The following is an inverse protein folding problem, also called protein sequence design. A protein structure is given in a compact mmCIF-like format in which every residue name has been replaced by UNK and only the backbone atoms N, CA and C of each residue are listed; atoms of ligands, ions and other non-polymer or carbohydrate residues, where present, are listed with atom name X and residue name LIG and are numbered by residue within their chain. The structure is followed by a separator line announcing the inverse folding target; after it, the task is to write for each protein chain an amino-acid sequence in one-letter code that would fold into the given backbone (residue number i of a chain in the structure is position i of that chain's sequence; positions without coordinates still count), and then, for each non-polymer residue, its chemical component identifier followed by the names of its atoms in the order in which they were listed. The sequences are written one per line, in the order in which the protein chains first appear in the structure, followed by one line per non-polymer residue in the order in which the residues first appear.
data_IF_205984278756
#
_entry.id   IF_205984278756
#
_cell.length_a   1.000
_cell.length_b   1.000
_cell.length_c   1.000
_cell.angle_alpha   90.00
_cell.angle_beta   90.00
_cell.angle_gamma   90.00
#
_symmetry.space_group_name_H-M   'P 1'
#
loop_
_entity.id
_entity.type
_entity.pdbx_description
1 polymer ?
#
# COMPACT_ATOMS: atom_id res chain seq x y z
N UNK A 1 -2.50 12.11 -21.28
CA UNK A 1 -2.31 11.74 -19.50
C UNK A 1 -0.90 11.09 -19.28
N UNK A 2 -0.46 11.32 -18.18
CA UNK A 2 0.47 10.61 -17.39
C UNK A 2 -0.21 10.68 -15.96
N UNK A 3 0.58 9.53 -15.68
CA UNK A 3 0.28 8.90 -13.76
C UNK A 3 1.82 9.73 -13.08
N UNK A 4 1.55 9.97 -11.62
CA UNK A 4 2.37 10.76 -10.96
C UNK A 4 1.83 9.15 -9.67
N UNK A 5 2.30 8.53 -9.48
CA UNK A 5 2.66 6.88 -8.66
C UNK A 5 3.63 7.29 -7.49
N UNK A 6 2.60 7.68 -6.20
CA UNK A 6 3.52 7.77 -4.68
C UNK A 6 3.61 6.70 -4.03
N UNK A 7 4.21 6.37 -3.25
CA UNK A 7 4.16 6.01 -1.69
C UNK A 7 3.74 6.62 -0.75
N UNK A 8 3.11 6.12 0.04
CA UNK A 8 2.72 7.09 1.63
C UNK A 8 3.88 6.71 2.61
N UNK A 9 3.89 6.62 3.37
CA UNK A 9 4.86 6.25 4.67
C UNK A 9 6.11 6.08 4.31
N UNK A 10 7.24 7.20 4.43
CA UNK A 10 8.62 7.39 3.77
C UNK A 10 8.89 8.39 2.88
N UNK A 11 7.60 8.58 2.02
CA UNK A 11 7.71 8.81 0.44
C UNK A 11 6.76 10.15 1.01
N UNK A 12 5.71 10.60 0.56
CA UNK A 12 4.87 11.20 0.45
C UNK A 12 4.05 12.21 1.79
N UNK A 13 4.00 11.30 2.89
CA UNK A 13 3.79 11.91 3.90
C UNK A 13 4.98 12.44 4.58
N UNK A 14 4.82 13.01 5.58
CA UNK A 14 5.71 13.81 6.72
C UNK A 14 6.11 13.14 7.62
N UNK A 15 6.79 13.16 8.60
CA UNK A 15 7.21 12.36 9.58
C UNK A 15 6.25 12.25 10.91
N UNK A 16 4.94 13.12 10.64
CA UNK A 16 4.33 12.48 11.62
C UNK A 16 2.78 11.63 10.85
N UNK A 17 2.66 11.33 9.55
CA UNK A 17 2.60 10.57 8.55
C UNK A 17 1.32 12.01 8.30
N UNK A 18 1.46 12.84 8.33
CA UNK A 18 0.49 13.81 7.59
C UNK A 18 1.11 14.50 5.83
N UNK A 19 0.32 15.47 5.41
CA UNK A 19 0.58 16.29 4.38
C UNK A 19 -0.27 17.07 4.32
N UNK A 20 0.22 18.79 3.71
CA UNK A 20 -0.45 19.78 3.42
C UNK A 20 -1.89 19.64 2.42
N UNK A 21 -2.59 19.78 2.77
CA UNK A 21 -4.29 19.47 2.37
C UNK A 21 -4.31 20.36 1.24
N UNK A 22 -3.97 21.73 1.57
CA UNK A 22 -3.99 23.02 0.48
C UNK A 22 -3.32 23.27 -0.81
N UNK A 23 -1.74 22.51 -0.33
CA UNK A 23 -0.77 22.13 -1.16
C UNK A 23 -1.32 21.10 -2.19
N UNK A 24 -2.04 20.20 -1.58
CA UNK A 24 -1.88 19.03 -2.61
C UNK A 24 -3.19 19.07 -3.28
N UNK A 25 -4.64 20.05 -2.68
CA UNK A 25 -5.53 20.41 -3.71
C UNK A 25 -4.71 21.38 -5.11
N UNK A 26 -3.61 22.51 -4.96
CA UNK A 26 -3.44 23.48 -6.02
C UNK A 26 -2.62 22.12 -6.72
N UNK A 27 -1.73 21.28 -6.15
CA UNK A 27 -1.28 19.76 -7.27
C UNK A 27 -2.59 19.45 -8.07
N UNK A 28 -3.57 19.35 -7.33
CA UNK A 28 -4.38 17.78 -8.69
C UNK A 28 -5.03 19.18 -9.35
N UNK A 29 -5.43 20.24 -9.07
CA UNK A 29 -5.65 21.08 -10.08
C UNK A 29 -4.80 21.43 -11.53
N UNK A 30 -3.50 21.71 -10.73
CA UNK A 30 -2.71 21.78 -12.12
C UNK A 30 -2.18 20.19 -12.77
N UNK A 31 -2.32 18.92 -12.19
CA UNK A 31 -2.59 17.59 -12.75
C UNK A 31 -4.02 17.82 -13.29
N UNK A 32 -5.48 18.05 -13.18
CA UNK A 32 -6.45 17.63 -14.11
C UNK A 32 -6.35 18.87 -15.38
N UNK A 33 -5.29 20.13 -15.14
CA UNK A 33 -5.32 20.92 -16.27
C UNK A 33 -3.96 20.76 -17.55
N UNK A 34 -3.53 19.64 -16.61
CA UNK A 34 -2.60 19.00 -17.95
C UNK A 34 -2.23 17.58 -18.37
N UNK A 35 -3.59 17.02 -17.79
CA UNK A 35 -4.15 15.65 -17.86
C UNK A 35 -2.86 14.88 -17.19
N UNK A 36 -2.79 15.10 -16.04
CA UNK A 36 -2.19 14.21 -15.19
C UNK A 36 -2.90 13.42 -14.25
N UNK A 37 -2.77 12.03 -13.59
CA UNK A 37 -3.75 11.41 -12.72
C UNK A 37 -2.87 11.37 -11.42
N UNK A 38 -2.81 11.71 -10.36
CA UNK A 38 -2.31 11.95 -8.69
C UNK A 38 -2.47 9.94 -8.58
N UNK A 39 -1.28 9.62 -7.93
CA UNK A 39 -1.61 8.23 -7.53
C UNK A 39 -1.60 7.68 -6.48
N UNK A 40 -2.06 7.30 -5.62
CA UNK A 40 -1.74 7.04 -4.23
C UNK A 40 -1.29 5.33 -4.45
N UNK A 41 0.03 4.62 -3.96
CA UNK A 41 0.24 3.57 -3.83
C UNK A 41 0.67 2.97 -2.66
N UNK A 42 -0.04 2.18 -1.81
CA UNK A 42 0.08 2.16 -0.39
C UNK A 42 -0.54 0.66 0.06
N UNK A 43 0.61 -0.07 1.16
CA UNK A 43 -0.12 -1.16 1.51
C UNK A 43 -1.56 -1.03 2.82
N UNK A 44 -1.60 0.22 2.63
CA UNK A 44 -2.86 0.10 3.54
C UNK A 44 -3.60 -0.36 3.17
N UNK A 45 -5.06 -0.65 4.02
CA UNK A 45 -6.39 -0.84 3.76
C UNK A 45 -6.90 0.51 2.82
N UNK A 46 -7.83 0.21 2.20
CA UNK A 46 -8.30 1.12 0.91
C UNK A 46 -9.21 2.32 1.67
N UNK A 47 -10.32 1.83 3.17
CA UNK A 47 -10.71 2.95 3.84
C UNK A 47 -9.61 3.50 5.04
N UNK A 48 -8.44 3.21 5.42
CA UNK A 48 -7.99 4.08 5.48
C UNK A 48 -7.30 5.34 4.83
N UNK A 49 -7.24 4.89 3.74
CA UNK A 49 -6.57 5.68 2.39
C UNK A 49 -7.63 6.40 2.05
N UNK A 50 -8.69 6.43 2.08
CA UNK A 50 -9.94 7.47 1.60
C UNK A 50 -10.30 8.30 2.94
N UNK A 51 -10.29 7.82 4.19
CA UNK A 51 -10.40 8.78 5.52
C UNK A 51 -8.98 9.70 5.36
N UNK A 52 -7.72 9.24 4.66
CA UNK A 52 -6.07 10.65 4.65
C UNK A 52 -6.88 11.54 3.72
N UNK A 53 -7.11 11.40 2.73
CA UNK A 53 -7.65 11.52 1.42
C UNK A 53 -9.34 12.27 1.44
N UNK A 54 -9.67 12.36 2.31
CA UNK A 54 -11.17 12.81 2.60
C UNK A 54 -10.96 14.20 1.99
N UNK A 55 -12.18 13.99 1.18
CA UNK A 55 -12.38 15.57 0.32
C UNK A 55 -11.32 15.29 -1.15
N UNK A 56 -10.44 14.05 -1.25
CA UNK A 56 -9.99 14.72 -2.63
C UNK A 56 -9.71 12.76 -3.55
N UNK A 57 -11.25 11.67 -3.07
CA UNK A 57 -10.81 10.60 -3.47
C UNK A 57 -11.62 10.12 -5.02
N UNK A 58 -12.48 11.59 -5.18
CA UNK A 58 -13.26 11.55 -5.75
C UNK A 58 -12.20 12.27 -7.49
N UNK A 59 -10.62 12.70 -7.34
CA UNK A 59 -10.15 13.42 -8.25
C UNK A 59 -8.75 12.23 -8.20
N UNK A 60 -8.42 11.36 -7.29
CA UNK A 60 -7.59 10.59 -7.64
C UNK A 60 -7.38 9.02 -7.35
N UNK A 61 -6.45 8.67 -8.16
CA UNK A 61 -6.52 7.14 -8.30
C UNK A 61 -5.66 6.68 -6.65
N UNK A 62 -6.13 5.07 -6.34
CA UNK A 62 -5.89 4.96 -5.33
C UNK A 62 -5.39 3.24 -5.42
N UNK A 63 -4.25 2.73 -5.15
CA UNK A 63 -3.74 1.24 -5.21
C UNK A 63 -3.94 1.25 -3.51
N UNK A 64 -4.29 0.47 -3.12
CA UNK A 64 -4.37 -0.23 -1.71
C UNK A 64 -4.17 -1.18 -1.31
N UNK A 65 -4.01 -1.80 -0.43
CA UNK A 65 -3.82 -3.13 -0.38
C UNK A 65 -2.43 -4.25 -0.85
N UNK A 66 -1.49 -3.45 -1.28
CA UNK A 66 -0.10 -3.59 -1.64
C UNK A 66 -0.47 -3.59 -3.15
N UNK A 67 -1.53 -3.08 -3.56
CA UNK A 67 -2.12 -3.31 -5.41
C UNK A 67 -3.14 -4.52 -5.73
N UNK A 68 -3.72 -5.08 -4.45
CA UNK A 68 -4.73 -5.83 -4.38
C UNK A 68 -6.04 -5.17 -5.02
N UNK A 69 -5.71 -3.64 -4.59
CA UNK A 69 -6.69 -3.06 -4.68
C UNK A 69 -7.22 -1.88 -5.35
N UNK A 70 -7.57 -1.75 -6.56
CA UNK A 70 -7.29 -0.29 -7.30
C UNK A 70 -8.41 0.95 -7.49
N UNK A 71 -8.68 1.54 -7.43
CA UNK A 71 -9.61 2.84 -7.29
C UNK A 71 -9.34 4.03 -8.08
N UNK A 72 -10.26 4.52 -8.87
CA UNK A 72 -10.02 5.79 -9.44
C UNK A 72 -11.42 6.39 -9.48
N UNK A 73 -11.29 7.71 -8.68
CA UNK A 73 -12.32 8.68 -8.32
C UNK A 73 -13.36 8.36 -7.67
N UNK A 74 -12.84 7.29 -6.67
CA UNK A 74 -14.06 6.61 -6.25
C UNK A 74 -14.69 5.32 -6.23
N UNK A 75 -14.55 4.87 -7.94
CA UNK A 75 -14.76 3.71 -8.55
C UNK A 75 -13.72 2.64 -8.40
N UNK A 76 -14.25 1.47 -8.38
CA UNK A 76 -13.21 0.15 -7.98
C UNK A 76 -12.95 -0.21 -9.36
N UNK A 77 -11.59 -0.29 -9.96
CA UNK A 77 -10.83 -0.75 -11.44
C UNK A 77 -10.97 -1.99 -11.54
N UNK A 78 -10.09 -2.34 -10.23
CA UNK A 78 -9.77 -3.59 -10.37
C UNK A 78 -9.57 -4.15 -8.83
N UNK A 79 -9.92 -5.79 -8.69
CA UNK A 79 -9.31 -6.35 -6.83
C UNK A 79 -9.05 -7.89 -7.16
N UNK A 80 -8.07 -7.80 -6.65
CA UNK A 80 -7.83 -9.20 -6.24
C UNK A 80 -7.71 -9.73 -4.58
N UNK A 81 -9.01 -10.94 -5.12
CA UNK A 81 -9.48 -11.57 -3.49
C UNK A 81 -8.72 -12.89 -2.57
N UNK A 82 -8.80 -12.77 -1.97
CA UNK A 82 -8.59 -14.10 -1.04
C UNK A 82 -9.22 -15.07 -0.94
N UNK A 83 -9.31 -15.83 -1.56
CA UNK A 83 -10.59 -17.24 -1.06
C UNK A 83 -10.86 -17.79 0.34
N UNK A 84 -11.75 -17.79 0.95
CA UNK A 84 -12.06 -18.10 2.26
C UNK A 84 -11.47 -18.84 2.59
N UNK A 85 -10.83 -20.39 2.27
CA UNK A 85 -10.26 -21.33 2.57
C UNK A 85 -8.97 -20.65 2.74
N UNK A 86 -8.14 -19.97 1.88
CA UNK A 86 -6.92 -19.17 1.80
C UNK A 86 -6.66 -18.91 3.20
N UNK A 87 -7.36 -17.65 3.26
CA UNK A 87 -7.05 -16.68 4.14
C UNK A 87 -7.61 -17.42 5.28
N UNK A 88 -8.28 -18.42 5.39
CA UNK A 88 -8.42 -19.37 6.81
C UNK A 88 -7.45 -20.22 7.56
N UNK A 89 -6.98 -20.76 6.67
CA UNK A 89 -5.25 -21.53 6.45
C UNK A 89 -4.21 -20.27 6.75
N UNK A 90 -4.32 -20.01 6.48
CA UNK A 90 -2.80 -18.47 6.47
C UNK A 90 -2.94 -18.04 7.93
N UNK A 91 -4.78 -17.56 8.33
CA UNK A 91 -4.80 -17.77 9.48
C UNK A 91 -4.10 -18.27 10.86
N UNK A 92 -4.92 -19.62 10.47
CA UNK A 92 -4.75 -20.68 11.32
C UNK A 92 -3.52 -21.11 11.83
N UNK A 93 -2.40 -21.05 10.26
CA UNK A 93 -1.22 -21.61 9.94
C UNK A 93 0.12 -19.99 10.56
N UNK A 94 -0.55 -19.30 10.71
CA UNK A 94 0.65 -17.66 11.62
C UNK A 94 0.21 -17.72 12.72
N UNK A 95 -1.17 -17.99 13.32
CA UNK A 95 -1.21 -17.77 14.73
C UNK A 95 -1.02 -18.81 15.32
N UNK A 96 -0.41 -20.29 14.56
CA UNK A 96 0.27 -21.28 15.40
C UNK A 96 1.86 -20.95 15.30
N UNK A 97 2.33 -20.31 14.95
CA UNK A 97 3.86 -19.66 14.45
C UNK A 97 4.08 -19.08 16.12
N UNK A 98 4.97 -19.54 17.03
CA UNK A 98 5.88 -18.77 17.75
C UNK A 98 6.31 -17.38 17.83
N UNK A 99 5.88 -16.60 18.53
CA UNK A 99 5.99 -15.43 19.19
C UNK A 99 4.99 -14.34 17.94
N UNK A 100 4.25 -15.14 17.37
CA UNK A 100 2.65 -14.51 17.08
C UNK A 100 2.04 -14.41 17.97
N UNK A 101 1.67 -12.27 18.12
CA UNK A 101 0.60 -11.54 18.77
C UNK A 101 -0.51 -11.57 18.35
N UNK A 102 -0.80 -11.45 17.21
CA UNK A 102 -2.16 -11.68 16.02
C UNK A 102 -2.15 -11.49 15.12
N UNK A 103 -3.11 -11.72 14.27
CA UNK A 103 -3.14 -11.11 12.89
C UNK A 103 -4.48 -10.57 12.74
N UNK A 104 -4.70 -9.84 11.25
CA UNK A 104 -6.20 -9.46 10.99
C UNK A 104 -6.31 -9.91 9.71
N UNK A 105 -7.51 -10.14 9.42
CA UNK A 105 -8.13 -10.13 7.81
C UNK A 105 -8.37 -8.88 7.29
N UNK A 106 -7.80 -7.91 6.80
CA UNK A 106 -7.88 -6.76 6.37
C UNK A 106 -9.07 -6.76 5.19
N UNK A 107 -10.46 -6.04 5.09
CA UNK A 107 -11.66 -6.49 4.28
C UNK A 107 -11.65 -5.15 3.37
N UNK A 108 -12.62 -5.34 2.96
CA UNK A 108 -13.15 -4.32 2.46
C UNK A 108 -14.21 -3.23 3.05
N UNK A 109 -14.62 -3.59 4.26
CA UNK A 109 -15.49 -3.02 5.32
C UNK A 109 -14.99 -2.66 6.13
N UNK A 110 -13.42 -3.52 6.68
CA UNK A 110 -13.22 -3.38 7.71
C UNK A 110 -11.95 -4.19 7.78
N UNK A 111 -11.68 -4.49 9.50
CA UNK A 111 -10.40 -5.57 9.49
C UNK A 111 -10.76 -6.42 10.61
N UNK A 112 -10.55 -8.18 10.14
CA UNK A 112 -11.25 -8.87 11.66
C UNK A 112 -10.41 -9.44 11.98
N UNK A 113 -10.37 -9.57 13.34
CA UNK A 113 -9.49 -10.54 14.25
C UNK A 113 -10.30 -11.69 15.10
N UNK A 114 -9.79 -12.77 15.40
CA UNK A 114 -10.44 -13.91 16.17
C UNK A 114 -11.17 -13.30 17.33
N UNK A 115 -11.96 -14.14 17.75
CA UNK A 115 -12.56 -13.91 18.90
C UNK A 115 -11.94 -13.59 19.58
N UNK A 116 -10.85 -14.63 20.28
CA UNK A 116 -9.86 -14.46 21.43
C UNK A 116 -8.61 -13.33 21.28
N UNK A 117 -9.00 -12.52 20.50
CA UNK A 117 -7.56 -11.86 20.15
C UNK A 117 -7.08 -10.98 21.38
N UNK A 118 -6.27 -10.38 21.47
CA UNK A 118 -5.97 -9.99 22.70
C UNK A 118 -6.41 -8.53 22.44
N UNK A 119 -7.10 -8.06 23.42
CA UNK A 119 -7.89 -6.58 23.54
C UNK A 119 -6.49 -5.29 23.22
N UNK A 120 -5.26 -5.67 23.73
CA UNK A 120 -4.13 -4.59 23.43
C UNK A 120 -3.81 -4.67 21.87
N UNK A 121 -3.65 -6.45 21.53
CA UNK A 121 -3.67 -6.09 20.19
C UNK A 121 -4.39 -5.32 19.29
N UNK A 122 -6.01 -5.58 19.25
CA UNK A 122 -6.78 -5.19 18.64
C UNK A 122 -7.02 -2.94 18.92
N UNK A 123 -6.51 -2.58 19.90
CA UNK A 123 -6.39 -1.34 20.01
C UNK A 123 -5.23 -0.52 19.37
N UNK A 124 -3.86 -1.83 19.19
CA UNK A 124 -3.04 -1.53 18.26
C UNK A 124 -3.62 -1.15 17.04
N UNK A 125 -3.93 -2.00 16.13
CA UNK A 125 -4.41 -2.29 15.28
C UNK A 125 -5.84 -1.35 14.82
N UNK A 126 -6.34 -0.21 15.52
CA UNK A 126 -7.00 0.87 15.08
C UNK A 126 -6.33 2.22 14.59
N UNK A 127 -5.28 1.83 14.71
CA UNK A 127 -4.10 2.91 14.62
C UNK A 127 -3.74 3.15 12.75
N UNK A 128 -4.27 1.68 12.28
CA UNK A 128 -3.52 1.56 11.23
C UNK A 128 -5.06 0.79 9.93
N UNK A 129 -5.77 0.48 10.59
CA UNK A 129 -6.87 -0.38 10.15
C UNK A 129 -8.55 0.42 10.98
N UNK A 130 -9.53 0.87 9.99
CA UNK A 130 -10.50 1.01 10.15
C UNK A 130 -11.67 0.03 10.82
N UNK A 131 -12.83 0.17 11.54
CA UNK A 131 -13.83 -1.16 11.60
C UNK A 131 -13.12 -2.14 12.49
N UNK A 132 -12.07 -1.96 13.19
CA UNK A 132 -11.18 -3.44 13.67
C UNK A 132 -12.31 -4.40 14.68
N UNK A 133 -12.53 -5.39 13.88
CA UNK A 133 -13.53 -6.48 15.08
C UNK A 133 -12.76 -7.60 15.06
N UNK A 134 -13.45 -8.13 16.80
CA UNK A 134 -12.87 -9.35 17.06
C UNK A 134 -14.47 -10.31 16.35
N UNK A 135 -14.38 -11.52 15.82
CA UNK A 135 -15.43 -12.24 15.45
C UNK A 135 -14.83 -13.74 14.94
N UNK A 136 -15.97 -14.38 14.78
CA UNK A 136 -15.44 -15.76 14.12
C UNK A 136 -14.77 -15.87 12.65
N UNK A 137 -13.71 -15.92 12.53
CA UNK A 137 -13.38 -15.80 11.14
C UNK A 137 -13.63 -16.76 9.67
N UNK A 138 -14.68 -17.56 10.08
CA UNK A 138 -15.36 -18.43 9.13
C UNK A 138 -16.84 -17.82 9.02
N UNK A 139 -17.44 -17.07 9.84
CA UNK A 139 -18.71 -16.26 9.25
C UNK A 139 -18.10 -15.20 8.74
N UNK A 140 -17.23 -14.53 8.44
CA UNK A 140 -16.78 -13.44 7.76
C UNK A 140 -17.30 -12.93 6.16
N UNK A 141 -18.03 -12.29 6.10
CA UNK A 141 -18.57 -12.34 4.88
C UNK A 141 -18.42 -11.14 3.74
N UNK A 142 -16.80 -10.51 4.33
CA UNK A 142 -16.47 -9.51 3.53
C UNK A 142 -15.63 -10.30 2.31
N UNK A 143 -15.30 -9.37 1.23
CA UNK A 143 -14.43 -9.50 0.47
C UNK A 143 -12.91 -9.25 1.21
N UNK A 144 -12.00 -10.26 1.50
CA UNK A 144 -10.73 -10.11 1.88
C UNK A 144 -9.38 -9.60 1.12
N UNK A 145 -8.67 -9.07 1.55
CA UNK A 145 -7.67 -8.71 0.38
C UNK A 145 -6.20 -9.14 1.05
N UNK A 146 -5.63 -9.27 2.07
CA UNK A 146 -4.75 -9.50 2.68
C UNK A 146 -4.83 -10.31 4.26
N UNK A 147 -4.03 -11.04 4.99
CA UNK A 147 -3.83 -11.64 6.05
C UNK A 147 -2.37 -10.47 6.79
N UNK A 148 -2.91 -9.79 7.63
CA UNK A 148 -1.90 -9.14 8.59
C UNK A 148 -1.45 -9.83 9.59
N UNK A 149 -0.22 -10.04 10.06
CA UNK A 149 0.47 -10.62 11.24
C UNK A 149 1.39 -10.00 11.93
N UNK A 150 1.12 -9.84 13.25
CA UNK A 150 2.45 -9.61 14.24
C UNK A 150 3.28 -10.14 15.28
N UNK A 151 4.40 -10.11 15.11
CA UNK A 151 5.32 -10.90 15.91
C UNK A 151 6.24 -10.00 16.55
N UNK A 152 6.23 -11.03 18.19
CA UNK A 152 7.44 -10.31 18.86
C UNK A 152 8.85 -10.44 18.30
N UNK A 153 10.03 -9.49 18.87
CA UNK A 153 11.09 -9.24 18.47
C UNK A 153 12.09 -9.54 16.88
N UNK A 154 13.07 -9.91 16.90
CA UNK A 154 13.39 -10.11 15.71
C UNK A 154 13.23 -10.68 14.71
N UNK A 155 12.23 -12.04 14.66
CA UNK A 155 12.04 -13.37 14.50
C UNK A 155 11.11 -13.05 12.59
N UNK A 156 10.88 -12.11 12.60
CA UNK A 156 9.57 -11.46 11.27
C UNK A 156 10.36 -11.97 9.91
N UNK A 157 11.61 -11.66 9.60
CA UNK A 157 12.20 -12.76 8.53
C UNK A 157 12.02 -13.39 8.33
N UNK A 158 12.64 -14.58 9.51
CA UNK A 158 12.66 -16.20 10.04
C UNK A 158 11.02 -16.53 9.44
N UNK A 159 9.99 -15.77 10.06
CA UNK A 159 8.37 -16.19 9.98
C UNK A 159 8.29 -16.24 8.81
N UNK A 160 8.36 -14.69 7.47
CA UNK A 160 8.23 -14.44 6.23
C UNK A 160 8.64 -15.85 5.57
N UNK A 161 10.38 -16.00 5.91
CA UNK A 161 10.68 -17.32 5.06
C UNK A 161 10.33 -18.57 4.96
N UNK A 162 9.83 -19.02 6.03
CA UNK A 162 9.00 -19.85 6.77
C UNK A 162 7.82 -19.86 5.85
N UNK A 163 6.89 -18.99 6.14
CA UNK A 163 5.50 -18.82 5.33
C UNK A 163 5.40 -19.32 3.72
N UNK A 164 6.59 -18.55 3.13
CA UNK A 164 7.10 -18.30 1.37
C UNK A 164 7.07 -19.93 1.37
N UNK A 165 8.10 -20.67 2.22
CA UNK A 165 7.85 -22.35 1.87
C UNK A 165 6.67 -22.83 1.70
N UNK A 166 5.81 -22.62 2.70
CA UNK A 166 4.60 -24.06 2.70
C UNK A 166 3.28 -23.03 2.16
N UNK A 167 3.60 -21.64 1.36
CA UNK A 167 2.31 -21.13 0.89
C UNK A 167 3.20 -20.81 -0.48
N UNK A 168 2.65 -21.87 -1.57
CA UNK A 168 3.10 -21.67 -2.77
C UNK A 168 2.73 -20.58 -3.34
N UNK A 169 1.08 -19.86 -3.70
CA UNK A 169 0.34 -19.37 -4.06
C UNK A 169 0.55 -17.53 -3.16
N UNK A 170 1.20 -17.89 -1.67
CA UNK A 170 0.94 -16.68 -1.48
C UNK A 170 2.68 -15.85 -1.46
N UNK A 171 2.77 -14.78 -1.00
CA UNK A 171 3.87 -13.83 -0.41
C UNK A 171 3.60 -13.55 1.39
N UNK A 172 4.67 -13.52 1.51
CA UNK A 172 4.53 -12.74 3.32
C UNK A 172 5.73 -11.78 2.67
N UNK A 173 4.99 -10.36 3.00
CA UNK A 173 5.88 -8.97 2.53
C UNK A 173 5.84 -8.42 4.24
N UNK A 174 7.35 -7.98 4.04
CA UNK A 174 7.21 -7.33 5.67
C UNK A 174 6.63 -5.66 5.48
N UNK A 175 6.07 -5.48 6.39
CA UNK A 175 5.23 -3.88 6.12
C UNK A 175 6.00 -3.03 7.76
N UNK A 176 7.33 -3.63 8.29
CA UNK A 176 7.89 -2.76 9.27
C UNK A 176 8.27 -3.45 10.42
N UNK A 177 8.78 -3.24 11.27
CA UNK A 177 10.04 -4.43 12.38
C UNK A 177 8.99 -5.14 12.80
N UNK A 178 8.03 -5.29 13.28
CA UNK A 178 7.22 -6.22 13.55
C UNK A 178 6.14 -6.72 13.21
N UNK A 179 5.43 -6.08 11.78
CA UNK A 179 4.39 -6.58 11.16
C UNK A 179 4.53 -7.21 9.83
N UNK A 180 3.79 -8.14 8.95
CA UNK A 180 3.55 -8.87 7.84
C UNK A 180 2.56 -8.71 7.50
N UNK A 181 2.52 -8.63 6.08
CA UNK A 181 1.53 -9.33 4.98
C UNK A 181 1.32 -10.07 4.30
N UNK A 182 0.56 -11.02 4.24
CA UNK A 182 0.39 -12.47 3.61
C UNK A 182 -0.62 -11.78 2.63
N UNK A 183 -0.20 -11.87 1.41
CA UNK A 183 -0.52 -11.05 -0.04
C UNK A 183 -0.46 -12.41 -1.09
N UNK A 184 -1.95 -12.24 -1.98
CA UNK A 184 -1.30 -13.44 -2.87
C UNK A 184 -0.08 -13.10 -3.96
N UNK A 185 0.29 -13.97 -4.57
CA UNK A 185 1.81 -14.32 -4.87
C UNK A 185 1.61 -13.62 -6.46
N UNK A 186 2.43 -12.29 -6.75
CA UNK A 186 2.60 -11.60 -7.64
C UNK A 186 1.43 -10.34 -7.54
N UNK A 187 0.88 -9.77 -6.51
CA UNK A 187 -0.04 -8.89 -6.48
C UNK A 187 1.88 -7.87 -5.91
N UNK A 188 1.20 -6.60 -5.95
CA UNK A 188 1.87 -5.99 -5.56
C UNK A 188 1.80 -4.87 -5.76
N UNK A 189 2.58 -3.33 -5.16
CA UNK A 189 2.18 -2.09 -6.30
C UNK A 189 2.19 -2.08 -7.46
N UNK A 190 3.48 -2.67 -8.44
CA UNK A 190 3.61 -2.75 -9.76
C UNK A 190 2.61 -3.48 -9.97
N UNK A 191 2.33 -4.39 -9.93
CA UNK A 191 1.15 -4.74 -10.19
C UNK A 191 -0.67 -4.61 -10.38
N UNK A 192 -0.89 -3.79 -9.32
CA UNK A 192 -1.87 -2.45 -9.57
C UNK A 192 -1.82 -1.60 -10.11
N UNK A 193 -0.47 -0.81 -10.66
CA UNK A 193 -0.24 -0.25 -11.01
C UNK A 193 -0.48 -0.45 -12.57
N UNK A 194 0.14 -1.10 -12.93
CA UNK A 194 0.09 -2.05 -14.20
C UNK A 194 -1.68 -2.30 -14.59
N UNK A 195 -2.89 -2.69 -13.62
CA UNK A 195 -3.87 -2.74 -13.67
C UNK A 195 -4.60 -1.21 -13.82
N UNK A 196 -4.23 -0.17 -13.02
CA UNK A 196 -4.65 1.48 -13.51
C UNK A 196 -4.07 1.42 -14.48
N UNK A 197 -3.15 1.44 -14.91
CA UNK A 197 -2.94 1.80 -16.49
C UNK A 197 -3.65 1.33 -17.54
N UNK A 198 -3.90 0.04 -17.57
CA UNK A 198 -4.71 -1.23 -18.76
C UNK A 198 -6.26 -0.11 -18.61
N UNK A 199 -6.87 0.03 -17.52
CA UNK A 199 -7.79 0.61 -17.40
C UNK A 199 -8.30 2.06 -17.94
N UNK A 200 -6.73 2.96 -17.39
CA UNK A 200 -7.15 4.11 -18.09
C UNK A 200 -6.56 4.36 -19.89
N UNK A 201 -5.63 3.40 -20.41
CA UNK A 201 -5.39 3.30 -21.87
C UNK A 201 -3.84 3.58 -21.61
N UNK A 202 -2.74 3.41 -20.74
CA UNK A 202 -1.83 4.33 -20.40
C UNK A 202 -0.70 3.19 -20.23
N UNK A 203 0.80 3.18 -20.52
CA UNK A 203 1.67 2.87 -20.56
C UNK A 203 2.45 2.61 -19.77
N UNK A 204 3.52 2.09 -19.38
CA UNK A 204 4.58 2.31 -18.42
C UNK A 204 5.43 3.10 -18.44
N UNK A 205 5.32 3.62 -19.55
CA UNK A 205 6.11 5.29 -20.06
C UNK A 205 5.26 6.25 -20.04
N UNK A 206 4.57 6.25 -19.48
CA UNK A 206 3.41 7.36 -19.20
C UNK A 206 3.66 7.39 -17.27
N UNK A 207 4.10 6.66 -16.78
CA UNK A 207 4.41 6.49 -15.24
C UNK A 207 5.94 7.08 -14.99
N UNK A 208 5.68 7.89 -14.09
CA UNK A 208 6.56 8.93 -13.33
C UNK A 208 6.56 8.04 -11.58
N UNK A 209 7.00 7.02 -11.04
CA UNK A 209 6.59 6.58 -9.73
C UNK A 209 7.39 6.53 -8.78
N UNK A 210 6.97 7.02 -7.37
CA UNK A 210 7.82 7.38 -6.39
C UNK A 210 8.14 6.96 -5.18
N UNK A 211 9.21 6.13 -4.42
CA UNK A 211 9.16 5.18 -3.65
C UNK A 211 10.79 5.17 -2.30
N UNK A 212 10.72 4.74 -1.38
CA UNK A 212 11.65 4.47 -0.35
C UNK A 212 11.81 3.32 0.43
N UNK A 213 11.25 1.93 -0.04
CA UNK A 213 10.78 0.83 0.86
C UNK A 213 11.00 -0.33 -0.29
N UNK A 214 11.30 -1.50 -0.50
CA UNK A 214 11.73 -2.91 -0.83
C UNK A 214 9.61 -3.13 -1.10
N UNK A 215 8.73 -2.95 -0.66
CA UNK A 215 7.42 -2.56 -1.13
C UNK A 215 7.35 -2.04 -2.18
N UNK A 216 8.08 -1.03 -2.88
CA UNK A 216 7.86 -0.54 -4.01
C UNK A 216 8.90 -0.47 -5.11
N UNK A 217 9.50 -1.86 -4.75
CA UNK A 217 10.41 -2.26 -5.83
C UNK A 217 9.61 -2.57 -7.32
N UNK A 218 8.46 -3.14 -7.20
CA UNK A 218 7.97 -3.43 -8.54
C UNK A 218 7.18 -2.19 -8.92
N UNK A 219 7.05 -1.28 -8.78
CA UNK A 219 6.41 -0.26 -8.83
C UNK A 219 7.20 0.83 -9.37
N UNK A 220 8.00 0.50 -9.19
CA UNK A 220 9.81 1.79 -9.31
C UNK A 220 10.23 0.52 -10.62
N UNK A 221 10.29 -0.02 -10.85
CA UNK A 221 10.47 -1.15 -12.13
C UNK A 221 9.63 -1.08 -13.39
N UNK A 222 8.37 -1.04 -12.88
CA UNK A 222 7.64 -0.97 -13.79
C UNK A 222 7.38 0.36 -14.33
N UNK A 223 7.42 1.19 -13.80
CA UNK A 223 7.55 2.69 -13.85
C UNK A 223 8.26 3.01 -15.04
N UNK A 224 8.08 4.53 -16.04
CA UNK A 224 8.96 5.03 -17.31
C UNK A 224 9.90 5.71 -16.55
N UNK A 225 9.37 5.98 -15.31
CA UNK A 225 10.73 6.99 -14.27
C UNK A 225 10.55 6.87 -13.08
N UNK A 226 11.51 6.16 -12.78
CA UNK A 226 11.35 6.01 -11.08
C UNK A 226 12.46 7.15 -10.01
N UNK A 227 11.32 7.07 -9.32
CA UNK A 227 12.24 8.46 -8.50
C UNK A 227 12.26 7.70 -6.99
N UNK A 228 13.55 8.17 -6.12
CA UNK A 228 13.47 7.21 -4.86
C UNK A 228 14.15 8.74 -3.99
N UNK A 229 12.89 8.73 -3.03
CA UNK A 229 13.69 10.00 -1.77
C UNK A 229 15.41 9.61 -1.04
N UNK A 230 15.59 10.89 -0.36
CA UNK A 230 16.88 10.57 -0.08
C UNK A 230 16.69 9.94 1.43
N UNK A 231 16.20 9.34 1.90
CA UNK A 231 16.28 7.99 2.90
C UNK A 231 15.62 6.89 2.96
N UNK A 232 15.45 6.42 1.36
CA UNK A 232 15.21 5.52 0.86
C UNK A 232 15.95 4.68 0.76
N UNK A 233 15.77 3.12 0.69
CA UNK A 233 16.63 1.91 1.20
C UNK A 233 17.80 2.41 0.26
N UNK A 234 19.45 1.52 0.45
CA UNK A 234 19.82 1.39 -1.32
C UNK A 234 19.80 0.48 -1.81
N UNK A 235 18.67 -0.23 -2.29
CA UNK A 235 18.28 -1.38 -2.92
C UNK A 235 17.34 -0.40 -3.68
N UNK A 236 16.62 0.23 -3.30
CA UNK A 236 15.39 1.12 -4.22
C UNK A 236 15.99 2.42 -4.42
N UNK A 237 17.07 2.90 -4.08
CA UNK A 237 17.97 3.76 -4.73
C UNK A 237 18.81 3.01 -6.15
N UNK A 238 19.23 2.14 -5.85
CA UNK A 238 20.15 1.27 -7.44
C UNK A 238 18.95 1.22 -8.12
N UNK A 239 18.07 0.97 -8.31
CA UNK A 239 16.99 0.87 -9.55
C UNK A 239 16.10 2.23 -9.83
N UNK A 240 15.98 3.73 -8.74
CA UNK A 240 15.98 4.60 -8.94
C UNK A 240 16.82 5.25 -10.02
N UNK A 241 15.84 5.46 -11.30
CA UNK A 241 16.59 6.92 -11.76
C UNK A 241 17.15 8.07 -11.69
N UNK A 242 16.51 8.36 -10.40
CA UNK A 242 16.96 9.90 -9.80
C UNK A 242 16.32 9.62 -8.14
N UNK A 243 17.34 10.36 -7.30
CA UNK A 243 17.39 10.47 -5.81
C UNK A 243 17.28 11.79 -5.73
N UNK A 244 16.15 12.08 -5.45
CA UNK A 244 15.55 13.67 -4.63
C UNK A 244 15.37 13.81 -3.45
N UNK A 245 15.43 14.79 -2.45
CA UNK A 245 15.48 15.15 -0.88
C UNK A 245 14.66 14.13 -0.29
N UNK A 246 15.02 14.76 1.09
CA UNK A 246 13.95 13.75 2.40
C UNK A 246 12.40 13.84 2.09
N UNK A 247 11.87 12.88 2.67
CA UNK A 247 10.30 12.74 2.28
C UNK A 247 9.99 14.18 3.38
N UNK A 248 10.42 14.16 4.55
CA UNK A 248 9.88 15.12 5.51
C UNK A 248 10.37 16.56 5.11
N UNK A 249 10.93 17.18 3.97
CA UNK A 249 11.01 18.01 3.57
C UNK A 249 9.97 18.62 2.54
N UNK A 250 8.95 17.20 2.40
CA UNK A 250 8.10 17.59 0.98
C UNK A 250 8.93 17.20 -0.28
N UNK A 251 10.03 16.79 -0.73
CA UNK A 251 10.86 16.40 -1.82
C UNK A 251 9.67 16.04 -2.62
N UNK A 252 8.86 14.94 -2.64
CA UNK A 252 7.94 14.65 -3.22
C UNK A 252 7.33 15.62 -4.18
N UNK A 253 6.47 16.40 -2.86
CA UNK A 253 5.64 17.49 -3.92
C UNK A 253 6.29 18.71 -4.63
N UNK A 254 7.64 18.98 -4.05
CA UNK A 254 8.48 20.00 -5.22
C UNK A 254 8.83 19.55 -6.40
N UNK A 255 8.99 17.98 -6.45
CA UNK A 255 8.99 17.60 -8.01
C UNK A 255 7.76 17.04 -8.73
N UNK A 256 6.73 16.97 -8.30
CA UNK A 256 5.62 16.93 -8.69
C UNK A 256 5.00 18.43 -9.55
N UNK A 257 5.13 19.43 -8.67
CA UNK A 257 4.90 20.72 -8.73
C UNK A 257 5.80 21.02 -10.14
N UNK A 258 6.96 20.72 -9.83
CA UNK A 258 7.80 20.56 -10.83
C UNK A 258 7.33 20.40 -12.41
N UNK A 259 7.37 19.12 -12.19
CA UNK A 259 6.82 18.18 -13.42
C UNK A 259 5.69 19.43 -14.21
N UNK A 260 4.68 19.30 -13.10
CA UNK A 260 3.01 20.08 -14.12
C UNK A 260 3.22 21.06 -14.17
N UNK A 261 4.02 22.25 -13.53
CA UNK A 261 4.48 23.55 -13.59
C UNK A 261 5.72 23.55 -14.83
N UNK A 262 6.41 22.30 -15.35
CA UNK A 262 6.92 23.09 -16.51
C UNK A 262 5.93 22.81 -17.77
N UNK A 263 6.26 24.39 -18.59
CA UNK A 263 5.15 24.18 -20.03
C UNK A 263 6.91 23.65 -20.49
N UNK A 264 6.07 22.44 -21.01
CA UNK A 264 6.91 21.55 -22.00
C UNK A 264 6.79 21.88 -23.71
#
# INVERSE_FOLDING_TARGET
MKILATDMDGTFLDHLGAYDKARLDDLLDACEAKDYVFTVASGRALLALEELFDGFVDRIAIIAENGALVQYKGEVLFESKLDPKDYLEIADTTLALPTCEGILLSGRRGAYAPNDADPAYLKAMERYYENVMATDLEAVTDDIFKVTAKFQGDTIMERGDYLNTIFEDMTAVTTGFDSMDIILKGVDKGFGLYHLCQELGRQASDVVAFGDNLNDMEMLTFAGRAVATENARDEIKAVADEVIGHHKDGAVFDYMEGLVGSDV
#
